data_IF_841745049731
#
_entry.id   IF_841745049731
#
_cell.length_a   1.000
_cell.length_b   1.000
_cell.length_c   1.000
_cell.angle_alpha   90.00
_cell.angle_beta   90.00
_cell.angle_gamma   90.00
#
_symmetry.space_group_name_H-M   'P 1'
#
loop_
_entity.id
_entity.type
_entity.pdbx_description
1 polymer ?
#
# COMPACT_ATOMS: atom_id res chain seq x y z
N UNK A 1 -13.29 -13.52 -12.58
CA UNK A 1 -12.14 -13.53 -12.92
C UNK A 1 -10.84 -13.55 -12.65
N UNK A 2 -10.78 -13.85 -10.88
CA UNK A 2 -9.66 -13.55 -10.37
C UNK A 2 -8.87 -14.80 -10.73
N UNK A 3 -7.23 -14.88 -10.75
CA UNK A 3 -6.88 -15.46 -10.84
C UNK A 3 -5.58 -15.99 -9.63
N UNK A 4 -5.46 -17.00 -8.92
CA UNK A 4 -4.74 -17.37 -7.90
C UNK A 4 -3.92 -18.50 -8.22
N UNK A 5 -2.74 -17.71 -8.42
CA UNK A 5 -1.41 -19.02 -8.59
C UNK A 5 -1.14 -19.80 -7.24
N UNK A 6 -0.70 -21.08 -7.65
CA UNK A 6 -0.48 -22.70 -7.26
C UNK A 6 0.61 -22.16 -5.77
N UNK A 7 -0.08 -22.67 -4.88
CA UNK A 7 0.60 -22.25 -2.94
C UNK A 7 0.08 -20.99 -2.83
N UNK A 8 -0.39 -20.17 -3.03
CA UNK A 8 -0.95 -19.04 -2.52
C UNK A 8 -1.69 -19.31 -1.36
N UNK A 9 -1.38 -18.21 -0.50
CA UNK A 9 -2.49 -18.33 0.56
C UNK A 9 -2.57 -16.57 0.92
N UNK A 10 -4.25 -17.03 0.59
CA UNK A 10 -5.21 -14.98 0.81
C UNK A 10 -5.87 -15.53 2.37
N UNK A 11 -5.32 -14.60 3.39
CA UNK A 11 -6.24 -14.42 4.33
C UNK A 11 -7.53 -14.11 4.84
N UNK A 12 -8.62 -14.04 5.75
CA UNK A 12 -9.86 -13.93 5.49
C UNK A 12 -10.20 -11.85 5.14
N UNK A 13 -11.24 -11.92 4.42
CA UNK A 13 -11.52 -11.29 4.18
C UNK A 13 -10.87 -10.30 3.47
N UNK A 14 -9.90 -10.62 2.57
CA UNK A 14 -9.25 -9.96 1.41
C UNK A 14 -10.49 -9.78 0.05
N UNK A 15 -10.38 -8.66 0.01
CA UNK A 15 -11.25 -8.40 -1.55
C UNK A 15 -10.41 -8.45 -2.30
N UNK A 16 -10.72 -8.57 -3.45
CA UNK A 16 -10.01 -8.74 -5.18
C UNK A 16 -11.06 -8.23 -6.39
N UNK A 17 -10.98 -7.37 -7.05
CA UNK A 17 -11.53 -6.90 -7.88
C UNK A 17 -11.31 -7.79 -9.36
N UNK A 18 -12.46 -7.79 -10.07
CA UNK A 18 -12.38 -8.28 -11.26
C UNK A 18 -10.92 -8.43 -12.22
N UNK A 19 -10.52 -9.54 -12.56
CA UNK A 19 -9.50 -10.00 -13.65
C UNK A 19 -8.26 -9.60 -12.88
N UNK A 20 -8.16 -9.49 -11.86
CA UNK A 20 -6.37 -9.76 -11.13
C UNK A 20 -6.32 -11.14 -11.02
N UNK A 21 -5.12 -11.13 -11.12
CA UNK A 21 -3.63 -12.34 -11.43
C UNK A 21 -2.92 -12.18 -10.25
N UNK A 22 -3.23 -13.19 -9.08
CA UNK A 22 -1.95 -13.18 -8.36
C UNK A 22 -1.48 -14.48 -8.46
N UNK A 23 -0.06 -14.34 -8.46
CA UNK A 23 1.07 -15.19 -8.63
C UNK A 23 0.87 -16.35 -7.71
N UNK A 24 2.48 -17.32 -7.65
CA UNK A 24 2.50 -18.69 -7.12
C UNK A 24 3.13 -18.15 -5.87
N UNK A 25 3.02 -18.89 -4.67
CA UNK A 25 3.50 -18.98 -3.30
C UNK A 25 3.40 -17.07 -2.69
N UNK A 26 2.48 -17.15 -3.21
CA UNK A 26 2.14 -15.29 -2.21
C UNK A 26 1.76 -15.38 -0.99
N UNK A 27 1.78 -14.62 -0.04
CA UNK A 27 1.12 -14.44 1.37
C UNK A 27 0.76 -13.27 0.90
N UNK A 28 -0.99 -13.34 1.37
CA UNK A 28 -1.83 -12.30 1.27
C UNK A 28 -2.43 -11.95 2.73
N UNK A 29 -1.98 -10.93 3.41
CA UNK A 29 -2.42 -10.96 4.98
C UNK A 29 -4.27 -10.14 4.99
N UNK A 30 -4.46 -10.51 5.98
CA UNK A 30 -6.05 -10.31 6.03
C UNK A 30 -7.05 -9.41 5.65
N UNK A 31 -7.64 -9.03 5.02
CA UNK A 31 -8.37 -7.56 4.85
C UNK A 31 -7.82 -6.68 3.36
N UNK A 32 -7.16 -7.40 3.27
CA UNK A 32 -6.49 -6.61 1.65
C UNK A 32 -7.35 -6.51 0.91
N UNK A 33 -7.04 -5.10 -0.26
CA UNK A 33 -7.69 -4.70 -0.97
C UNK A 33 -7.27 -4.61 -2.50
N UNK A 34 -7.25 -5.43 -3.35
CA UNK A 34 -6.56 -5.30 -4.54
C UNK A 34 -7.54 -5.03 -5.96
N UNK A 35 -7.48 -4.04 -6.50
CA UNK A 35 -7.89 -3.29 -7.86
C UNK A 35 -7.57 -4.35 -8.49
N UNK A 36 -8.51 -4.38 -9.82
CA UNK A 36 -8.47 -5.52 -11.04
C UNK A 36 -7.80 -5.07 -11.64
N UNK A 37 -8.01 -6.04 -12.72
CA UNK A 37 -6.86 -5.82 -14.13
C UNK A 37 -5.52 -5.99 -14.29
N UNK A 38 -4.65 -6.25 -13.09
CA UNK A 38 -3.50 -6.15 -12.56
C UNK A 38 -2.88 -7.42 -12.63
N UNK A 39 -1.30 -7.72 -12.63
CA UNK A 39 -0.79 -8.72 -11.94
C UNK A 39 0.24 -8.78 -10.87
N UNK A 40 -0.11 -10.03 -9.97
CA UNK A 40 0.90 -9.63 -8.44
C UNK A 40 1.78 -11.39 -9.19
N UNK A 41 3.21 -10.81 -8.84
CA UNK A 41 4.24 -11.47 -9.52
C UNK A 41 4.54 -12.73 -8.36
N UNK A 42 4.89 -13.89 -8.63
CA UNK A 42 5.07 -14.78 -7.76
C UNK A 42 5.77 -14.33 -6.26
N UNK A 43 5.80 -15.22 -5.12
CA UNK A 43 6.55 -14.75 -3.83
C UNK A 43 6.33 -13.15 -3.40
N UNK A 44 5.16 -12.72 -3.75
CA UNK A 44 4.83 -11.55 -2.98
C UNK A 44 4.43 -11.79 -1.89
N UNK A 45 4.98 -10.87 -0.72
CA UNK A 45 3.57 -11.22 0.25
C UNK A 45 3.40 -9.38 0.77
N UNK A 46 2.10 -9.85 1.00
CA UNK A 46 1.26 -8.82 1.27
C UNK A 46 0.66 -8.47 2.29
N UNK A 47 1.20 -7.67 3.42
CA UNK A 47 1.06 -7.89 4.66
C UNK A 47 -0.50 -7.31 5.36
N UNK A 48 -1.11 -7.27 6.08
CA UNK A 48 -2.58 -7.52 6.54
C UNK A 48 -3.19 -5.67 6.36
N UNK A 49 -4.40 -5.72 5.64
CA UNK A 49 -5.05 -4.68 5.87
C UNK A 49 -4.54 -3.63 4.51
N UNK A 50 -3.64 -3.89 3.64
CA UNK A 50 -3.07 -3.57 2.49
C UNK A 50 -4.29 -3.09 1.57
N UNK A 51 -3.76 -1.90 0.99
CA UNK A 51 -4.27 -1.00 -0.08
C UNK A 51 -3.46 -1.50 -1.31
N UNK A 52 -3.67 -2.43 -2.43
CA UNK A 52 -3.05 -3.04 -3.23
C UNK A 52 -3.49 -2.63 -4.62
N UNK A 53 -2.89 -1.14 -4.85
CA UNK A 53 -3.79 -0.31 -6.32
C UNK A 53 -2.89 -0.35 -7.46
N UNK A 54 -1.68 -0.79 -7.10
CA UNK A 54 -0.51 -1.24 -8.35
C UNK A 54 0.23 -2.34 -8.58
N UNK A 55 0.34 -3.05 -9.57
CA UNK A 55 1.22 -4.13 -9.57
C UNK A 55 2.26 -4.37 -9.15
N UNK A 56 2.02 -5.49 -8.53
CA UNK A 56 3.52 -5.92 -7.82
C UNK A 56 4.11 -7.06 -8.72
N UNK A 57 5.74 -6.11 -9.12
CA UNK A 57 6.60 -6.43 -10.61
C UNK A 57 7.74 -7.24 -9.71
N UNK A 58 8.12 -7.22 -8.39
CA UNK A 58 9.20 -8.03 -7.87
C UNK A 58 8.86 -8.68 -6.70
N UNK A 59 9.34 -9.73 -6.28
CA UNK A 59 9.16 -10.69 -5.06
C UNK A 59 9.54 -9.80 -4.21
N UNK A 60 8.43 -9.96 -2.40
CA UNK A 60 9.14 -8.82 -1.39
C UNK A 60 8.12 -9.09 -0.46
N UNK A 61 8.45 -8.34 0.19
CA UNK A 61 7.20 -8.18 1.38
C UNK A 61 7.11 -6.48 1.13
N UNK A 62 5.60 -6.21 0.96
CA UNK A 62 4.86 -4.98 0.69
C UNK A 62 3.74 -4.74 2.11
N UNK A 63 3.23 -3.31 2.49
CA UNK A 63 2.69 -3.09 3.19
C UNK A 63 2.06 -1.72 2.88
N UNK A 64 0.89 -1.23 3.56
CA UNK A 64 0.19 0.23 2.97
C UNK A 64 -0.26 0.12 4.26
N UNK A 65 -0.44 1.64 5.14
CA UNK A 65 -1.59 2.27 5.86
C UNK A 65 -0.74 2.34 7.11
N UNK A 66 -1.51 3.62 7.64
CA UNK A 66 -0.59 3.86 9.19
C UNK A 66 -0.92 2.97 10.00
N UNK A 67 0.37 2.39 10.45
CA UNK A 67 0.50 1.92 12.11
C UNK A 67 -0.28 2.37 12.83
N UNK A 68 -1.67 1.47 13.50
CA UNK A 68 -1.93 1.99 15.17
C UNK A 68 -1.09 2.55 16.14
N UNK A 69 -2.02 3.44 16.64
CA UNK A 69 -1.69 4.45 17.00
C UNK A 69 -2.70 4.85 18.58
N UNK A 70 -2.44 5.22 19.35
CA UNK A 70 -3.35 5.79 20.45
C UNK A 70 -4.84 6.56 19.81
N UNK A 71 -5.55 6.77 20.00
CA UNK A 71 -6.80 8.20 19.29
C UNK A 71 -6.13 8.92 19.30
N UNK A 72 -5.04 10.13 20.56
CA UNK A 72 -4.73 11.10 20.68
C UNK A 72 -3.62 11.39 19.64
N UNK A 73 -3.10 10.63 19.45
CA UNK A 73 -1.43 10.26 18.08
C UNK A 73 -2.43 10.20 16.99
N UNK A 74 -3.13 9.64 16.27
CA UNK A 74 -3.83 9.47 15.47
C UNK A 74 -4.44 10.71 14.99
N UNK A 75 -5.15 10.99 15.81
CA UNK A 75 -5.86 12.17 15.29
C UNK A 75 -4.68 13.68 15.08
N UNK A 76 -3.67 13.45 15.69
CA UNK A 76 -2.25 14.38 15.31
C UNK A 76 -1.52 13.90 13.47
N UNK A 77 -1.75 12.70 13.65
CA UNK A 77 -0.46 11.81 12.58
C UNK A 77 -2.18 12.47 11.13
N UNK A 78 -3.08 11.96 11.54
CA UNK A 78 -4.37 12.16 10.32
C UNK A 78 -4.41 13.83 10.28
N UNK A 79 -4.40 14.79 11.09
CA UNK A 79 -4.28 16.37 10.92
C UNK A 79 -3.19 16.69 9.85
N UNK A 80 -1.76 16.18 10.08
CA UNK A 80 -0.46 16.17 9.34
C UNK A 80 -0.55 15.50 7.81
N UNK A 81 -1.21 14.56 8.09
CA UNK A 81 -1.68 13.79 6.23
C UNK A 81 -2.05 14.63 5.77
N UNK A 82 -3.60 15.74 5.79
CA UNK A 82 -4.32 16.34 5.56
C UNK A 82 -3.40 17.69 5.27
N UNK A 83 -2.39 18.17 6.13
CA UNK A 83 -1.35 19.24 5.13
C UNK A 83 0.09 18.88 4.57
N UNK A 84 0.25 17.18 3.99
CA UNK A 84 1.16 16.99 3.54
C UNK A 84 1.52 18.56 1.88
N UNK A 85 0.15 18.23 1.06
CA UNK A 85 0.71 19.32 0.21
C UNK A 85 1.16 21.14 0.63
N UNK A 86 0.56 21.58 1.67
CA UNK A 86 0.80 22.66 2.09
C UNK A 86 2.51 22.40 2.67
N UNK A 87 3.17 21.61 3.18
CA UNK A 87 4.14 21.05 3.27
C UNK A 87 5.21 20.82 2.75
N UNK A 88 4.81 20.22 1.69
CA UNK A 88 5.61 20.24 0.79
C UNK A 88 6.02 21.30 -0.02
N UNK A 89 5.15 22.26 -0.41
CA UNK A 89 5.37 23.86 -0.65
C UNK A 89 6.52 24.66 -0.12
N UNK A 90 6.12 24.83 1.22
CA UNK A 90 6.59 24.94 2.12
C UNK A 90 7.85 24.79 2.34
N UNK A 91 8.22 23.79 1.98
CA UNK A 91 9.63 22.76 2.02
C UNK A 91 10.44 22.96 0.85
N UNK A 92 9.35 23.11 -0.43
CA UNK A 92 10.46 23.44 -1.51
C UNK A 92 10.64 25.24 -1.37
N UNK A 93 9.87 25.67 -0.95
CA UNK A 93 10.27 27.16 -1.31
C UNK A 93 11.37 28.07 -0.01
N UNK A 94 11.87 26.66 0.58
CA UNK A 94 12.86 27.27 1.80
C UNK A 94 13.77 26.61 0.85
N UNK A 95 13.88 25.22 0.26
CA UNK A 95 14.73 24.93 -0.53
C UNK A 95 15.24 25.63 -1.32
N UNK A 96 14.56 26.21 -2.17
CA UNK A 96 15.04 27.26 -3.04
C UNK A 96 15.82 28.68 -2.25
N UNK A 97 15.01 29.10 -1.34
CA UNK A 97 16.05 30.05 -1.04
C UNK A 97 17.34 29.75 -0.36
N UNK A 98 17.60 28.38 -0.16
CA UNK A 98 18.99 28.32 0.34
C UNK A 98 19.79 28.05 -0.37
N UNK A 99 19.37 28.05 -1.48
CA UNK A 99 20.19 27.45 -2.89
C UNK A 99 20.47 28.85 -4.07
N UNK A 100 19.68 29.94 -3.43
CA UNK A 100 20.05 31.10 -3.52
C UNK A 100 20.87 32.25 -2.82
N UNK A 101 21.86 31.12 -1.47
CA UNK A 101 22.66 31.99 -0.55
C UNK A 101 24.01 31.73 -1.42
#
# INVERSE_FOLDING_TARGET
NVEIGYGTAVAGSTVMAGSLKVGKYCIIGGASVFNGHMEICDQATVTGMAMVMRPITEPGVYSSGIPLQTNKEWRKTAARVMRIEEMHKRLSKLEKKLDQE
#
